data_IF_157892899190
#
_entry.id   IF_157892899190
#
_cell.length_a   1.000
_cell.length_b   1.000
_cell.length_c   1.000
_cell.angle_alpha   90.00
_cell.angle_beta   90.00
_cell.angle_gamma   90.00
#
_symmetry.space_group_name_H-M   'P 1'
#
loop_
_entity.id
_entity.type
_entity.pdbx_description
1 polymer ?
#
# COMPACT_ATOMS: atom_id res chain seq x y z
N UNK A 1 66.62 -5.40 33.80
CA UNK A 1 65.78 -6.12 32.15
C UNK A 1 64.93 -6.67 32.62
N UNK A 2 64.72 -7.82 33.80
CA UNK A 2 63.09 -8.46 33.86
C UNK A 2 62.23 -7.42 34.83
N UNK A 3 62.70 -6.38 35.01
CA UNK A 3 62.04 -5.25 35.51
C UNK A 3 61.04 -4.56 34.48
N UNK A 4 61.74 -4.54 33.65
CA UNK A 4 61.30 -3.87 32.19
C UNK A 4 59.99 -4.38 31.91
N UNK A 5 60.36 -5.89 31.62
CA UNK A 5 59.73 -6.69 30.78
C UNK A 5 58.64 -7.03 31.95
N UNK A 6 58.49 -7.01 32.88
CA UNK A 6 57.23 -7.31 34.15
C UNK A 6 56.17 -6.10 34.03
N UNK A 7 56.97 -5.06 33.58
CA UNK A 7 56.40 -3.77 33.79
C UNK A 7 55.76 -3.58 32.80
N UNK A 8 56.20 -4.06 31.03
CA UNK A 8 55.30 -3.83 30.08
C UNK A 8 54.54 -5.13 30.58
N UNK A 9 54.68 -5.90 31.09
CA UNK A 9 53.39 -7.24 30.79
C UNK A 9 52.27 -6.97 32.31
N UNK A 10 52.58 -5.92 33.04
CA UNK A 10 51.72 -5.65 33.89
C UNK A 10 51.00 -4.24 33.15
N UNK A 11 51.71 -3.61 32.31
CA UNK A 11 50.57 -2.74 31.56
C UNK A 11 49.47 -3.29 30.79
N UNK A 12 50.18 -4.32 30.02
CA UNK A 12 48.90 -4.58 29.01
C UNK A 12 48.18 -5.65 29.47
N UNK A 13 48.39 -6.04 31.28
CA UNK A 13 46.93 -6.46 31.79
C UNK A 13 45.89 -5.44 32.32
N UNK A 14 47.08 -4.72 32.99
CA UNK A 14 45.82 -3.38 33.30
C UNK A 14 45.18 -2.69 32.06
N UNK A 15 45.31 -2.38 30.78
CA UNK A 15 44.70 -1.51 29.77
C UNK A 15 43.98 -2.75 29.16
N UNK A 16 44.39 -4.21 29.27
CA UNK A 16 43.20 -5.28 28.62
C UNK A 16 41.94 -4.93 29.56
N UNK A 17 42.55 -4.99 31.05
CA UNK A 17 41.15 -5.15 32.15
C UNK A 17 40.27 -3.67 32.05
N UNK A 18 40.82 -2.70 31.74
CA UNK A 18 40.13 -1.58 31.73
C UNK A 18 39.31 -1.36 30.44
N UNK A 19 40.34 -2.11 29.39
CA UNK A 19 38.98 -1.85 27.60
C UNK A 19 37.72 -2.90 28.01
N UNK A 20 38.44 -4.42 28.88
CA UNK A 20 37.45 -4.98 29.04
C UNK A 20 36.04 -4.64 29.60
N UNK A 21 35.92 -3.66 30.97
CA UNK A 21 35.20 -3.09 31.99
C UNK A 21 34.67 -2.03 31.29
N UNK A 22 35.32 -0.98 30.60
CA UNK A 22 34.77 -0.58 29.24
C UNK A 22 33.96 -0.89 28.60
N UNK A 23 34.42 -1.94 27.54
CA UNK A 23 33.12 -2.60 26.88
C UNK A 23 32.48 -3.01 27.50
N UNK A 24 32.18 -3.57 28.97
CA UNK A 24 31.25 -4.47 29.60
C UNK A 24 30.04 -3.57 30.28
N UNK A 25 30.56 -1.93 30.41
CA UNK A 25 30.07 -0.93 30.72
C UNK A 25 28.94 -0.33 29.21
N UNK A 26 29.75 -0.17 28.40
CA UNK A 26 29.12 -0.07 27.25
C UNK A 26 27.84 -1.35 26.54
N UNK A 27 28.02 -2.55 26.34
CA UNK A 27 27.45 -3.45 26.53
C UNK A 27 26.05 -3.33 27.26
N UNK A 28 26.22 -2.95 28.76
CA UNK A 28 24.95 -3.09 29.78
C UNK A 28 24.46 -1.93 29.42
N UNK A 29 25.09 -0.70 29.12
CA UNK A 29 24.16 0.52 28.60
C UNK A 29 23.13 0.45 27.25
N UNK A 30 23.66 -0.34 26.29
CA UNK A 30 23.14 -0.94 25.02
C UNK A 30 22.17 -1.95 25.32
N UNK A 31 22.49 -3.10 26.49
CA UNK A 31 21.22 -3.60 27.15
C UNK A 31 19.97 -3.00 27.49
N UNK A 32 20.53 -2.04 28.17
CA UNK A 32 19.28 -1.56 29.38
C UNK A 32 18.51 -0.57 28.75
N UNK A 33 19.38 0.05 27.24
CA UNK A 33 18.71 1.30 26.25
C UNK A 33 17.26 -0.03 25.37
N UNK A 34 18.10 -1.36 24.88
CA UNK A 34 17.42 -2.13 24.39
C UNK A 34 15.94 -2.41 25.12
N UNK A 35 15.92 -2.89 26.41
CA UNK A 35 14.74 -2.84 27.31
C UNK A 35 14.04 -1.75 27.61
N UNK A 36 14.46 -0.34 28.05
CA UNK A 36 13.57 0.81 27.88
C UNK A 36 13.13 0.68 26.45
N UNK A 37 13.91 0.42 25.46
CA UNK A 37 12.96 0.45 24.24
C UNK A 37 12.06 -0.14 24.11
N UNK A 38 12.35 -1.53 24.32
CA UNK A 38 11.44 -3.07 23.70
C UNK A 38 10.30 -2.92 24.97
N UNK A 39 10.21 -2.22 26.15
CA UNK A 39 9.22 -1.73 27.12
C UNK A 39 8.11 -0.27 26.43
N UNK A 40 8.92 0.55 26.19
CA UNK A 40 8.16 1.70 25.30
C UNK A 40 7.55 1.34 24.35
N UNK A 41 7.92 0.40 23.49
CA UNK A 41 7.64 0.32 21.98
C UNK A 41 5.97 -0.36 22.22
N UNK A 42 6.36 -1.93 23.11
CA UNK A 42 5.66 -2.81 23.00
C UNK A 42 4.31 -1.85 23.70
N UNK A 43 4.51 -0.90 24.77
CA UNK A 43 3.03 -0.07 25.17
C UNK A 43 2.73 0.76 24.16
N UNK A 44 2.80 1.23 22.79
CA UNK A 44 2.25 1.53 22.35
C UNK A 44 1.81 0.66 21.07
N UNK A 45 2.08 -0.65 21.27
CA UNK A 45 1.31 -1.54 19.84
C UNK A 45 0.01 -2.06 20.59
N UNK A 46 -0.92 -2.08 19.46
CA UNK A 46 -2.14 -2.62 20.10
C UNK A 46 -2.01 -4.05 20.35
N UNK A 47 -2.71 -3.94 21.75
CA UNK A 47 -3.13 -5.42 22.65
C UNK A 47 -3.54 -6.27 21.86
N UNK A 48 -2.97 -7.72 21.69
CA UNK A 48 -4.04 -8.66 21.61
C UNK A 48 -4.11 -8.75 19.97
N UNK A 49 -3.35 -7.74 18.90
CA UNK A 49 -3.61 -7.98 17.55
C UNK A 49 -1.99 -8.23 17.14
N UNK A 50 -2.22 -9.19 16.29
CA UNK A 50 -0.73 -9.22 15.07
C UNK A 50 -0.57 -8.41 14.12
N UNK A 51 0.61 -8.32 14.08
CA UNK A 51 1.03 -7.33 12.60
C UNK A 51 1.03 -8.20 11.60
N UNK A 52 0.31 -7.68 10.83
CA UNK A 52 0.32 -8.28 9.22
C UNK A 52 1.21 -7.42 8.10
N UNK A 53 1.64 -8.34 7.59
CA UNK A 53 2.51 -7.67 6.22
C UNK A 53 3.86 -8.48 6.59
N UNK A 54 5.06 -7.49 5.68
CA UNK A 54 6.15 -7.92 5.40
C UNK A 54 7.16 -7.15 6.86
N UNK A 55 8.17 -7.58 7.38
CA UNK A 55 9.14 -7.63 8.28
C UNK A 55 9.94 -7.64 7.80
N UNK A 56 10.24 -7.82 6.81
CA UNK A 56 11.95 -8.41 6.44
C UNK A 56 12.22 -7.16 5.11
N UNK A 57 13.14 -7.73 4.41
CA UNK A 57 13.16 -6.71 2.68
C UNK A 57 11.59 -7.05 2.33
N UNK A 58 11.28 -5.81 1.45
CA UNK A 58 10.37 -5.42 0.41
C UNK A 58 10.64 -7.00 -0.54
N UNK A 59 9.80 -7.58 -1.03
CA UNK A 59 9.64 -8.19 -2.78
C UNK A 59 10.21 -7.35 -3.66
N UNK A 60 9.89 -5.87 -3.28
CA UNK A 60 10.21 -5.07 -4.39
C UNK A 60 11.13 -4.74 -4.26
N UNK A 61 12.37 -4.68 -3.35
CA UNK A 61 13.35 -4.06 -3.16
C UNK A 61 14.41 -4.22 -4.34
N UNK A 62 14.02 -5.44 -5.13
CA UNK A 62 14.62 -5.51 -6.42
C UNK A 62 14.34 -5.61 -7.89
N UNK A 63 12.93 -4.76 -7.56
CA UNK A 63 12.26 -4.40 -8.37
C UNK A 63 12.84 -3.69 -9.48
N UNK A 64 14.01 -2.86 -9.87
CA UNK A 64 14.87 -2.27 -10.81
C UNK A 64 16.28 -3.11 -11.52
N UNK A 65 16.07 -4.40 -10.95
CA UNK A 65 16.49 -5.61 -11.62
C UNK A 65 16.83 -5.31 -13.09
N UNK A 66 17.40 -5.57 -13.94
CA UNK A 66 17.31 -5.54 -15.23
C UNK A 66 16.93 -7.32 -15.78
N UNK A 67 16.79 -8.46 -15.34
CA UNK A 67 16.47 -9.57 -15.01
C UNK A 67 15.16 -9.40 -15.02
N UNK A 68 14.40 -8.41 -14.60
CA UNK A 68 12.64 -7.91 -14.34
C UNK A 68 12.40 -7.55 -15.68
N UNK A 69 12.94 -6.69 -16.66
CA UNK A 69 13.01 -5.95 -17.31
C UNK A 69 13.23 -6.61 -19.39
N UNK A 70 12.43 -7.91 -19.61
CA UNK A 70 12.28 -8.48 -20.34
C UNK A 70 10.94 -7.81 -21.14
N UNK A 71 11.90 -7.35 -22.70
CA UNK A 71 11.08 -6.87 -23.49
C UNK A 71 9.92 -7.80 -24.70
N UNK A 72 11.25 -9.20 -24.69
CA UNK A 72 10.73 -10.30 -25.61
C UNK A 72 10.31 -11.78 -24.98
N UNK A 73 10.02 -12.19 -25.46
CA UNK A 73 9.27 -14.12 -25.28
C UNK A 73 10.68 -14.57 -24.95
N UNK A 74 10.86 -14.94 -23.76
CA UNK A 74 12.26 -15.31 -23.17
C UNK A 74 12.33 -17.01 -23.71
N UNK A 75 13.35 -17.71 -24.43
CA UNK A 75 13.22 -19.18 -24.97
C UNK A 75 12.77 -20.29 -23.62
N UNK A 76 13.26 -19.76 -22.63
CA UNK A 76 12.57 -20.47 -21.58
C UNK A 76 11.19 -20.10 -21.25
N UNK A 77 10.58 -20.98 -20.62
CA UNK A 77 9.37 -20.87 -20.05
C UNK A 77 9.18 -20.85 -18.76
N UNK A 78 9.49 -19.77 -18.36
CA UNK A 78 9.92 -18.89 -16.65
C UNK A 78 8.06 -18.72 -16.55
N UNK A 79 7.76 -19.43 -15.47
CA UNK A 79 6.37 -19.30 -15.05
C UNK A 79 6.32 -17.94 -14.76
N UNK A 80 4.71 -17.31 -15.40
CA UNK A 80 4.02 -15.72 -14.36
C UNK A 80 3.68 -15.91 -13.35
N UNK A 81 4.66 -15.28 -12.42
CA UNK A 81 4.48 -15.51 -11.10
C UNK A 81 3.80 -14.04 -10.36
N UNK A 82 3.26 -14.38 -9.27
CA UNK A 82 3.04 -12.99 -8.26
C UNK A 82 4.65 -12.74 -7.60
N UNK A 83 4.94 -11.87 -8.14
CA UNK A 83 6.13 -11.05 -7.39
C UNK A 83 5.74 -10.30 -5.79
N UNK A 84 4.85 -9.51 -5.88
CA UNK A 84 4.90 -9.01 -4.63
C UNK A 84 3.11 -8.43 -4.69
N UNK A 85 2.40 -8.22 -3.12
CA UNK A 85 1.13 -8.26 -3.06
C UNK A 85 1.04 -7.09 -1.99
N UNK A 86 0.42 -5.89 -2.45
CA UNK A 86 0.14 -4.79 -1.75
C UNK A 86 -1.25 -4.58 -1.92
N UNK A 87 -2.01 -3.79 -0.78
CA UNK A 87 -3.01 -3.53 0.06
C UNK A 87 -2.85 -1.57 -0.17
N UNK A 88 -3.93 -1.20 0.13
CA UNK A 88 -3.87 0.72 0.02
C UNK A 88 -4.91 1.15 1.27
N UNK A 89 -4.93 0.74 2.54
CA UNK A 89 -6.39 1.10 3.41
C UNK A 89 -6.46 2.34 2.87
N UNK A 90 -5.89 3.35 3.34
CA UNK A 90 -6.20 4.84 3.37
C UNK A 90 -6.01 5.10 1.84
N UNK A 91 -7.13 5.57 1.02
CA UNK A 91 -7.25 5.95 -0.30
C UNK A 91 -6.00 6.98 -0.80
N UNK A 92 -5.08 7.01 -1.49
CA UNK A 92 -4.31 8.05 -1.68
C UNK A 92 -2.93 7.78 -0.60
N UNK A 93 -2.58 7.19 0.22
CA UNK A 93 -1.74 7.18 1.25
C UNK A 93 -0.83 6.04 1.16
N UNK A 94 0.67 5.71 1.64
CA UNK A 94 1.28 4.66 1.75
C UNK A 94 0.73 3.49 1.65
N UNK A 95 1.15 2.30 0.85
CA UNK A 95 0.95 0.90 0.79
C UNK A 95 1.11 0.17 1.78
N UNK A 96 0.41 -1.02 2.00
CA UNK A 96 0.97 -1.88 2.85
C UNK A 96 1.36 -3.24 2.24
N UNK A 97 2.66 -3.51 2.17
CA UNK A 97 3.20 -4.95 1.55
C UNK A 97 2.65 -6.14 2.36
N UNK A 98 2.50 -7.01 1.66
CA UNK A 98 1.87 -8.69 2.65
C UNK A 98 2.16 -9.91 1.62
N UNK A 99 2.62 -10.63 2.41
CA UNK A 99 2.98 -12.07 1.94
C UNK A 99 1.58 -12.99 1.25
N UNK A 100 0.88 -12.79 1.82
CA UNK A 100 -0.71 -13.23 1.54
C UNK A 100 -1.72 -12.25 1.72
N UNK A 101 -2.71 -12.31 0.89
CA UNK A 101 -3.86 -11.29 0.67
C UNK A 101 -5.19 -12.28 0.80
N UNK A 102 -6.17 -11.73 1.83
CA UNK A 102 -7.18 -12.48 1.53
C UNK A 102 -8.29 -11.48 0.18
N UNK A 103 -8.50 -12.27 -0.85
CA UNK A 103 -9.68 -11.85 -1.78
C UNK A 103 -10.94 -11.82 -1.53
N UNK A 104 -11.93 -11.02 -1.56
CA UNK A 104 -13.31 -10.74 -1.28
C UNK A 104 -13.76 -10.45 -2.82
N UNK A 105 -15.44 -10.47 -3.34
CA UNK A 105 -15.77 -9.76 -4.29
C UNK A 105 -15.38 -8.48 -4.39
N UNK A 106 -15.15 -7.61 -3.65
CA UNK A 106 -14.65 -5.93 -3.34
C UNK A 106 -13.66 -6.09 -3.73
N UNK A 107 -12.89 -6.90 -3.65
CA UNK A 107 -10.76 -6.72 -4.16
C UNK A 107 -10.00 -7.63 -3.17
N UNK A 108 -9.13 -7.06 -2.85
CA UNK A 108 -8.50 -7.14 -1.13
C UNK A 108 -9.17 -6.69 -0.12
N UNK A 109 -8.84 -7.79 0.74
CA UNK A 109 -9.71 -7.43 2.62
C UNK A 109 -8.58 -5.91 2.53
N UNK A 110 -9.25 -4.86 3.30
CA UNK A 110 -8.85 -3.78 3.78
C UNK A 110 -8.10 -2.58 2.86
N UNK A 111 -8.27 -2.97 1.22
CA UNK A 111 -7.39 -2.07 0.34
C UNK A 111 -8.87 -1.17 0.05
N UNK A 112 -8.35 0.10 0.42
CA UNK A 112 -8.65 1.55 -0.16
C UNK A 112 -9.99 1.58 0.45
N UNK A 113 -10.37 1.16 1.36
CA UNK A 113 -11.58 1.09 3.00
C UNK A 113 -11.68 2.47 3.24
N UNK A 114 -10.90 3.09 3.96
CA UNK A 114 -10.22 4.33 4.36
C UNK A 114 -10.05 5.71 2.87
N UNK A 115 -10.74 6.77 3.35
CA UNK A 115 -10.00 7.70 2.85
C UNK A 115 -10.06 9.16 3.31
N UNK A 116 -9.02 9.92 3.37
CA UNK A 116 -9.13 11.12 3.94
C UNK A 116 -9.77 12.04 2.90
N UNK A 117 -10.75 13.19 3.72
CA UNK A 117 -11.59 14.16 3.22
C UNK A 117 -11.53 15.48 3.79
N UNK A 118 -11.40 16.50 3.06
CA UNK A 118 -11.80 17.80 3.44
C UNK A 118 -13.18 18.60 3.86
N UNK A 119 -14.05 19.73 4.45
CA UNK A 119 -14.84 20.22 3.86
C UNK A 119 -14.25 21.36 2.82
N UNK A 120 -15.22 21.12 1.81
CA UNK A 120 -14.87 22.18 0.19
C UNK A 120 -16.00 23.28 0.62
N UNK A 121 -17.01 23.12 1.34
CA UNK A 121 -18.10 23.94 1.89
C UNK A 121 -18.40 23.54 2.40
N UNK A 122 -19.64 24.07 3.40
CA UNK A 122 -20.14 23.73 4.59
C UNK A 122 -21.17 22.54 4.18
N UNK A 123 -20.92 21.40 4.92
CA UNK A 123 -21.61 20.23 4.49
C UNK A 123 -21.37 19.61 3.44
N UNK A 124 -20.45 19.75 2.40
CA UNK A 124 -19.79 19.57 1.50
C UNK A 124 -18.72 19.13 1.78
N UNK A 125 -18.64 17.13 1.90
CA UNK A 125 -16.77 16.59 1.69
C UNK A 125 -16.57 16.36 0.47
N UNK A 126 -15.35 16.48 0.34
CA UNK A 126 -14.64 16.03 -0.77
C UNK A 126 -13.12 15.17 -0.54
N UNK A 127 -12.92 14.51 -1.27
CA UNK A 127 -11.40 13.44 -0.85
C UNK A 127 -10.60 14.11 -1.24
N UNK A 128 -9.53 14.25 -0.32
CA UNK A 128 -8.04 14.18 -1.23
C UNK A 128 -7.43 13.59 -1.50
N UNK A 129 -5.94 13.70 -2.30
CA UNK A 129 -5.74 12.54 -2.66
C UNK A 129 -4.25 13.25 -3.16
N UNK A 130 -3.04 12.56 -3.61
CA UNK A 130 -1.55 12.93 -3.57
C UNK A 130 -1.90 13.49 -5.00
N UNK A 131 -2.49 13.81 -6.03
CA UNK A 131 -2.40 14.81 -6.70
C UNK A 131 -2.29 16.25 -6.23
N UNK A 132 -3.09 16.88 -5.05
CA UNK A 132 -3.30 17.93 -4.66
C UNK A 132 -2.29 17.98 -3.75
N UNK A 133 -2.10 16.90 -2.92
CA UNK A 133 -1.37 16.67 -1.24
C UNK A 133 0.06 15.86 -1.83
N UNK A 134 0.59 15.76 -2.35
CA UNK A 134 1.78 14.61 -2.40
C UNK A 134 2.59 13.85 -1.51
N UNK A 135 2.61 14.46 -0.45
CA UNK A 135 2.89 14.17 0.68
C UNK A 135 2.30 12.96 1.62
N UNK A 136 1.07 12.92 0.96
CA UNK A 136 0.07 11.71 1.47
C UNK A 136 1.27 10.46 1.31
N UNK A 137 1.78 10.63 0.48
CA UNK A 137 2.83 9.20 -0.09
C UNK A 137 3.66 8.88 1.43
N UNK A 138 4.02 9.38 2.03
CA UNK A 138 4.68 9.57 3.11
C UNK A 138 3.70 9.59 4.36
N UNK A 139 2.33 9.36 4.14
CA UNK A 139 1.21 8.60 5.64
C UNK A 139 1.61 7.17 5.42
N UNK A 140 2.20 6.25 6.53
CA UNK A 140 2.52 5.06 6.60
C UNK A 140 1.48 4.41 7.25
N UNK A 141 1.22 3.46 7.14
CA UNK A 141 -0.05 2.19 7.51
C UNK A 141 0.62 1.17 7.88
N UNK A 142 -0.01 0.52 9.64
CA UNK A 142 0.42 -1.01 9.38
C UNK A 142 -1.29 -1.48 10.03
N UNK A 143 -1.19 -2.72 9.43
CA UNK A 143 -2.43 -3.53 9.34
C UNK A 143 -2.08 -4.57 10.30
N UNK A 144 -3.18 -4.40 11.99
CA UNK A 144 -3.36 -5.66 12.63
C UNK A 144 -4.68 -6.37 13.17
N UNK A 145 -4.17 -7.15 13.03
CA UNK A 145 -5.52 -8.66 12.46
C UNK A 145 -5.51 -9.42 14.17
N UNK A 146 -6.32 -9.73 14.43
CA UNK A 146 -6.68 -11.28 15.58
C UNK A 146 -6.13 -11.87 15.04
N UNK A 147 -4.98 -12.62 16.03
CA UNK A 147 -4.37 -13.57 16.19
C UNK A 147 -5.32 -14.71 17.38
N UNK A 148 -4.84 -16.13 17.56
CA UNK A 148 -5.45 -17.14 17.95
C UNK A 148 -5.53 -16.83 19.37
N UNK A 149 -4.16 -15.94 19.97
CA UNK A 149 -4.08 -15.77 21.35
C UNK A 149 -5.37 -14.02 21.85
N UNK A 150 -6.27 -13.82 20.75
CA UNK A 150 -6.51 -12.40 20.82
C UNK A 150 -7.90 -12.65 22.02
N UNK A 151 -8.05 -12.05 22.64
CA UNK A 151 -9.40 -11.46 24.00
C UNK A 151 -10.07 -10.84 23.07
N UNK A 152 -11.05 -11.37 22.85
CA UNK A 152 -12.69 -11.09 22.46
C UNK A 152 -13.28 -9.55 23.15
N UNK A 153 -12.86 -9.63 24.36
CA UNK A 153 -13.68 -8.30 25.13
C UNK A 153 -12.42 -7.15 24.56
N UNK A 154 -11.37 -6.96 23.86
CA UNK A 154 -11.02 -5.85 23.54
C UNK A 154 -11.35 -5.29 22.27
N UNK A 155 -11.90 -4.09 22.53
CA UNK A 155 -12.40 -3.24 21.71
C UNK A 155 -11.99 -3.36 19.76
N UNK A 156 -10.71 -3.29 19.95
CA UNK A 156 -9.77 -3.19 18.66
C UNK A 156 -10.24 -4.69 17.92
N UNK A 157 -10.37 -6.02 19.21
CA UNK A 157 -10.21 -7.28 18.73
C UNK A 157 -11.78 -7.45 18.13
N UNK A 158 -12.97 -6.98 18.79
CA UNK A 158 -14.25 -6.88 17.74
C UNK A 158 -14.43 -6.05 16.95
N UNK A 159 -13.75 -5.41 16.59
CA UNK A 159 -13.23 -4.54 14.87
C UNK A 159 -12.94 -5.35 14.41
N UNK A 160 -12.27 -6.62 14.31
CA UNK A 160 -11.33 -7.53 13.91
C UNK A 160 -10.20 -6.88 12.88
N UNK A 161 -9.88 -6.02 14.34
CA UNK A 161 -8.45 -5.46 14.23
C UNK A 161 -8.33 -4.14 14.04
N UNK A 162 -7.46 -3.51 13.21
CA UNK A 162 -7.20 -2.01 13.20
C UNK A 162 -5.90 -1.58 12.79
N UNK A 163 -5.58 -0.48 11.89
CA UNK A 163 -4.74 0.19 11.13
C UNK A 163 -4.24 1.01 12.16
N UNK A 164 -2.71 1.06 12.28
CA UNK A 164 -1.90 2.48 12.98
C UNK A 164 -1.62 3.07 11.64
N UNK A 165 -1.81 4.65 12.06
CA UNK A 165 -1.53 5.45 10.94
C UNK A 165 -0.17 6.31 11.22
N UNK A 166 1.13 6.35 10.77
CA UNK A 166 1.72 7.23 10.85
C UNK A 166 2.73 7.90 9.65
N UNK A 167 3.35 9.36 10.64
CA UNK A 167 3.75 10.45 9.71
C UNK A 167 4.68 11.09 10.08
N UNK A 168 5.26 12.15 9.48
CA UNK A 168 6.67 12.39 9.98
C UNK A 168 5.68 14.08 11.04
N UNK A 169 6.34 14.16 11.83
CA UNK A 169 6.01 15.15 12.70
C UNK A 169 6.39 16.59 12.16
N UNK A 170 5.32 17.57 11.55
CA UNK A 170 5.39 18.78 11.22
C UNK A 170 6.07 19.80 11.45
N UNK A 171 6.19 19.68 13.34
CA UNK A 171 6.89 20.66 14.49
C UNK A 171 8.06 20.57 14.00
N UNK A 172 8.79 21.49 14.48
CA UNK A 172 10.33 21.57 14.72
C UNK A 172 10.59 20.79 16.04
N UNK A 173 10.86 19.70 15.58
CA UNK A 173 11.55 18.72 16.64
C UNK A 173 12.61 18.94 17.68
N UNK A 174 12.12 19.28 18.71
CA UNK A 174 13.06 19.13 20.77
C UNK A 174 14.12 18.39 20.26
N UNK A 175 15.10 19.00 21.05
CA UNK A 175 15.94 18.06 21.16
C UNK A 175 15.65 16.49 21.97
N UNK A 176 14.36 16.79 22.91
CA UNK A 176 14.20 15.43 23.63
C UNK A 176 13.03 14.51 22.57
N UNK A 177 12.89 15.22 21.40
CA UNK A 177 11.84 14.28 20.47
C UNK A 177 12.88 13.38 19.48
N UNK A 178 14.00 14.71 19.17
CA UNK A 178 14.89 13.85 18.62
C UNK A 178 15.67 12.39 18.82
N UNK A 179 15.86 12.79 20.54
CA UNK A 179 16.45 11.55 21.10
C UNK A 179 15.42 10.31 21.04
N UNK A 180 14.32 10.83 21.14
CA UNK A 180 13.33 10.20 21.45
C UNK A 180 13.10 8.91 20.65
N UNK A 181 13.10 9.90 19.00
CA UNK A 181 12.90 9.52 17.54
C UNK A 181 14.03 8.18 17.67
N UNK A 182 14.98 8.91 17.91
CA UNK A 182 16.70 7.97 18.19
C UNK A 182 16.62 6.53 18.48
N UNK A 183 16.20 6.47 19.67
CA UNK A 183 15.90 5.48 21.04
C UNK A 183 14.34 5.04 20.02
N UNK A 184 13.62 5.29 19.54
CA UNK A 184 12.24 4.33 19.25
C UNK A 184 13.03 3.55 17.95
N UNK A 185 13.94 4.16 17.00
CA UNK A 185 14.24 3.65 15.96
C UNK A 185 15.64 3.32 15.53
N UNK A 186 16.68 3.67 16.64
CA UNK A 186 18.15 3.50 16.71
C UNK A 186 18.86 3.84 15.02
N UNK A 187 18.16 5.02 14.71
CA UNK A 187 18.51 5.72 13.54
C UNK A 187 18.98 7.08 13.87
N UNK A 188 20.48 7.47 13.78
CA UNK A 188 20.55 8.96 14.26
C UNK A 188 20.10 9.97 13.15
N UNK A 189 19.27 10.07 12.23
CA UNK A 189 18.88 10.40 11.41
C UNK A 189 17.12 10.65 11.47
N UNK A 190 16.62 9.66 12.41
CA UNK A 190 15.23 9.84 13.00
C UNK A 190 14.21 11.12 13.28
N UNK A 191 13.32 10.60 12.33
CA UNK A 191 12.82 12.22 12.06
C UNK A 191 11.56 11.82 13.21
N UNK A 192 10.87 12.51 14.36
CA UNK A 192 9.50 12.54 15.13
C UNK A 192 8.52 11.93 14.46
N UNK A 193 7.55 11.11 14.78
CA UNK A 193 6.43 10.82 13.54
C UNK A 193 5.38 10.71 14.88
N UNK A 194 4.27 11.20 14.20
CA UNK A 194 3.16 11.16 15.03
C UNK A 194 2.24 10.29 14.61
N UNK A 195 1.54 9.21 15.43
CA UNK A 195 0.62 8.12 15.54
C UNK A 195 -0.62 8.28 15.65
N UNK A 196 -1.82 7.24 15.33
CA UNK A 196 -2.83 7.23 16.03
C UNK A 196 -3.31 5.80 15.18
N UNK A 197 -4.58 4.96 16.02
CA UNK A 197 -5.00 4.05 15.77
C UNK A 197 -6.35 3.82 15.65
N UNK A 198 -7.12 3.65 14.11
CA UNK A 198 -8.41 3.26 13.65
C UNK A 198 -8.73 2.10 13.89
N UNK A 199 -10.04 1.48 14.16
CA UNK A 199 -10.31 0.14 14.48
C UNK A 199 -11.09 0.10 12.55
N UNK A 200 -10.58 -1.25 12.49
CA UNK A 200 -11.04 -2.03 11.04
C UNK A 200 -12.11 -1.52 10.42
N UNK A 201 -13.46 -1.89 11.35
CA UNK A 201 -14.80 -1.02 11.37
C UNK A 201 -15.40 -1.53 12.53
N UNK A 202 -15.67 -0.24 13.19
CA UNK A 202 -16.45 -0.25 14.11
C UNK A 202 -17.78 -1.52 14.24
N UNK A 203 -17.87 -1.90 15.29
CA UNK A 203 -19.17 -2.60 15.90
C UNK A 203 -20.77 -2.03 15.81
N UNK A 204 -22.11 -2.70 15.90
CA UNK A 204 -22.91 -1.56 15.58
C UNK A 204 -22.89 -1.10 16.89
N UNK A 205 -22.79 -1.60 18.03
CA UNK A 205 -22.82 -1.04 19.15
C UNK A 205 -21.34 0.02 19.90
N UNK A 206 -20.04 -0.09 19.37
CA UNK A 206 -19.12 0.66 19.25
C UNK A 206 -19.74 2.24 18.58
N UNK A 207 -20.65 2.30 16.84
CA UNK A 207 -20.83 3.17 16.39
C UNK A 207 -21.89 3.59 17.27
N UNK A 208 -23.16 3.19 17.81
CA UNK A 208 -24.01 3.87 18.49
C UNK A 208 -23.79 4.33 20.19
N UNK A 209 -22.55 3.95 20.38
CA UNK A 209 -21.80 4.61 22.26
C UNK A 209 -21.12 5.64 21.73
N UNK A 210 -19.80 5.28 20.42
CA UNK A 210 -19.44 6.91 20.01
C UNK A 210 -20.11 8.13 19.33
N UNK A 211 -21.14 7.40 19.19
CA UNK A 211 -22.25 8.59 17.94
C UNK A 211 -21.45 8.68 16.64
N UNK A 212 -20.85 7.59 15.97
CA UNK A 212 -19.92 7.98 14.86
C UNK A 212 -20.95 8.15 13.97
N UNK A 213 -20.69 9.57 13.06
CA UNK A 213 -22.12 9.58 12.16
C UNK A 213 -21.50 9.17 10.59
N UNK A 214 -22.53 9.08 9.53
CA UNK A 214 -22.36 8.30 8.28
C UNK A 214 -22.32 9.63 7.68
N UNK A 215 -21.17 10.17 6.44
CA UNK A 215 -21.21 11.54 5.65
C UNK A 215 -21.23 11.11 4.28
N UNK A 216 -21.78 11.38 3.63
CA UNK A 216 -21.70 11.76 2.32
C UNK A 216 -20.69 12.48 1.54
N UNK A 217 -19.48 12.35 0.87
CA UNK A 217 -18.78 12.43 0.20
C UNK A 217 -17.87 12.52 -1.44
N UNK A 218 -17.61 13.76 -2.34
CA UNK A 218 -17.68 13.68 -3.34
C UNK A 218 -16.00 12.32 -3.95
N UNK A 219 -16.12 11.57 -4.36
CA UNK A 219 -14.62 10.87 -4.89
C UNK A 219 -14.67 11.28 -6.68
N UNK A 220 -13.90 12.09 -6.90
CA UNK A 220 -14.08 12.33 -8.48
C UNK A 220 -15.87 12.73 -8.94
N UNK A 221 -16.09 12.27 -9.98
CA UNK A 221 -17.69 12.67 -10.61
C UNK A 221 -18.47 11.44 -9.73
N UNK A 222 -18.04 11.10 -8.59
CA UNK A 222 -19.12 10.18 -7.69
C UNK A 222 -19.64 10.09 -6.56
N UNK A 223 -20.77 10.27 -5.95
CA UNK A 223 -20.89 10.42 -4.50
C UNK A 223 -20.85 8.82 -3.85
N UNK A 224 -19.91 9.19 -3.04
CA UNK A 224 -19.53 7.69 -1.93
C UNK A 224 -19.91 8.28 -0.59
N UNK A 225 -19.94 7.16 0.62
CA UNK A 225 -20.44 7.16 1.88
C UNK A 225 -19.61 6.88 2.67
N UNK A 226 -19.88 7.03 4.21
CA UNK A 226 -19.04 6.42 4.86
C UNK A 226 -18.87 6.58 6.61
N UNK A 227 -18.71 5.99 7.51
CA UNK A 227 -18.66 5.97 8.57
C UNK A 227 -17.29 7.63 8.63
N UNK A 228 -17.64 8.75 9.72
CA UNK A 228 -16.70 9.93 9.95
C UNK A 228 -15.62 9.46 11.04
N UNK A 229 -14.68 8.78 11.26
CA UNK A 229 -13.68 8.82 11.83
C UNK A 229 -13.47 9.86 12.88
N UNK A 230 -13.07 10.76 12.36
CA UNK A 230 -12.82 11.92 12.75
C UNK A 230 -12.53 12.34 13.87
N UNK A 231 -13.96 11.90 14.44
CA UNK A 231 -14.11 12.53 15.91
C UNK A 231 -13.66 11.19 17.23
N UNK A 232 -12.70 9.94 16.18
CA UNK A 232 -12.34 9.18 17.50
C UNK A 232 -11.22 9.91 17.87
N UNK A 233 -11.35 9.45 19.42
CA UNK A 233 -10.11 10.62 20.15
C UNK A 233 -8.91 10.89 19.70
N UNK A 234 -8.21 9.29 19.11
CA UNK A 234 -6.48 9.23 18.51
C UNK A 234 -6.61 10.11 17.37
N UNK A 235 -7.60 9.73 16.71
CA UNK A 235 -8.09 10.35 15.03
C UNK A 235 -7.82 12.15 15.51
N UNK A 236 -9.07 12.30 16.13
CA UNK A 236 -9.04 13.62 16.29
C UNK A 236 -7.90 14.53 17.01
N UNK A 237 -7.18 14.05 17.70
CA UNK A 237 -5.74 13.99 18.60
C UNK A 237 -4.84 14.60 17.03
N UNK A 238 -4.66 13.53 16.38
CA UNK A 238 -4.11 13.80 15.19
C UNK A 238 -4.25 14.66 13.78
N UNK A 239 -5.30 15.16 14.34
CA UNK A 239 -5.74 16.16 12.97
C UNK A 239 -4.55 17.22 12.31
N UNK A 240 -4.70 18.13 13.84
CA UNK A 240 -4.08 19.43 13.60
C UNK A 240 -2.83 19.28 12.96
N UNK A 241 -2.21 17.95 13.20
CA UNK A 241 -0.35 18.03 12.72
C UNK A 241 -0.81 17.28 11.07
N UNK A 242 -1.69 16.73 11.08
CA UNK A 242 -2.08 16.20 9.66
C UNK A 242 -2.46 16.99 8.73
N UNK A 243 -3.11 18.39 9.42
CA UNK A 243 -3.57 19.44 8.57
C UNK A 243 -2.09 20.31 8.08
N UNK A 244 -1.22 20.48 8.98
CA UNK A 244 -0.35 20.98 9.14
C UNK A 244 1.07 20.09 8.09
N UNK A 245 1.21 18.71 8.10
CA UNK A 245 1.86 18.07 7.52
C UNK A 245 1.52 18.05 6.09
N UNK A 246 0.00 18.49 5.88
CA UNK A 246 -0.68 18.27 4.73
C UNK A 246 -0.55 19.62 3.81
N UNK A 247 -0.42 20.82 4.64
CA UNK A 247 -0.75 22.05 4.36
C UNK A 247 -2.11 22.65 3.86
N UNK A 248 -3.09 21.65 4.81
CA UNK A 248 -4.37 22.24 4.66
C UNK A 248 -4.77 23.62 5.79
N UNK A 249 -5.42 24.29 5.81
CA UNK A 249 -5.17 25.73 6.09
C UNK A 249 -6.37 25.11 7.76
N UNK A 250 -6.29 26.05 8.31
CA UNK A 250 -6.56 25.62 10.17
C UNK A 250 -7.66 25.69 9.92
N UNK A 251 -8.89 26.61 9.36
CA UNK A 251 -10.26 26.89 8.86
C UNK A 251 -10.99 25.93 8.57
N UNK A 252 -10.30 24.73 7.68
CA UNK A 252 -10.61 24.09 6.75
C UNK A 252 -10.80 22.40 7.61
N UNK A 253 -11.79 21.65 7.67
CA UNK A 253 -12.06 20.65 8.42
C UNK A 253 -11.68 19.33 7.67
N UNK A 254 -10.88 18.87 8.13
CA UNK A 254 -10.58 17.43 8.00
C UNK A 254 -11.06 16.43 8.35
N UNK A 255 -11.31 15.11 7.97
CA UNK A 255 -12.19 14.04 8.39
C UNK A 255 -11.19 12.88 7.62
N UNK A 256 -11.22 11.13 8.37
CA UNK A 256 -11.11 10.00 7.70
C UNK A 256 -12.34 9.36 8.06
N UNK A 257 -12.74 9.06 6.29
CA UNK A 257 -13.93 8.40 6.41
C UNK A 257 -13.59 6.87 5.85
N UNK A 258 -14.40 5.98 6.18
CA UNK A 258 -14.73 4.83 6.46
C UNK A 258 -15.76 4.25 5.57
N UNK A 259 -15.49 3.29 4.58
CA UNK A 259 -16.77 3.05 3.80
C UNK A 259 -17.32 2.00 5.05
N UNK A 260 -18.72 1.20 4.74
CA UNK A 260 -19.44 -0.03 5.25
C UNK A 260 -19.58 -1.09 4.16
N UNK A 261 -20.16 -2.20 4.34
CA UNK A 261 -20.56 -3.17 3.47
C UNK A 261 -22.00 -2.91 2.89
N UNK A 262 -22.77 -1.19 3.48
CA UNK A 262 -24.05 -0.72 2.59
C UNK A 262 -23.43 0.31 2.13
N UNK A 263 -22.41 1.06 2.07
CA UNK A 263 -21.80 1.90 1.15
C UNK A 263 -21.43 1.65 -0.16
N UNK A 264 -20.78 0.45 -0.36
CA UNK A 264 -20.30 -0.49 -1.39
C UNK A 264 -21.01 0.28 -2.43
N UNK A 265 -20.06 0.49 -4.26
CA UNK A 265 -21.56 0.63 -4.56
C UNK A 265 -20.70 -0.40 -6.07
N UNK A 266 -21.92 -0.32 -7.12
CA UNK A 266 -21.48 -1.06 -8.35
C UNK A 266 -20.55 -0.50 -9.11
N UNK A 267 -20.63 -1.19 -9.75
CA UNK A 267 -19.14 -0.64 -10.73
C UNK A 267 -20.11 -0.62 -12.20
N UNK A 268 -19.87 0.68 -12.42
CA UNK A 268 -21.09 0.82 -14.08
C UNK A 268 -20.33 1.12 -15.41
N UNK A 269 -19.27 0.73 -15.27
CA UNK A 269 -18.37 1.16 -16.50
C UNK A 269 -17.51 -0.17 -16.49
N UNK A 270 -16.58 -0.49 -17.52
CA UNK A 270 -15.60 -1.07 -17.84
C UNK A 270 -16.06 -2.80 -17.08
N UNK A 271 -16.98 -3.68 -17.41
CA UNK A 271 -17.94 -4.89 -16.91
C UNK A 271 -17.58 -5.90 -17.59
N UNK A 272 -17.31 -6.85 -16.81
CA UNK A 272 -17.06 -8.28 -17.12
C UNK A 272 -18.11 -8.92 -17.50
N UNK A 273 -18.46 -9.95 -18.65
CA UNK A 273 -19.65 -10.40 -18.33
C UNK A 273 -20.29 -11.80 -17.00
N UNK A 274 -21.47 -10.77 -16.40
CA UNK A 274 -22.31 -11.82 -15.16
C UNK A 274 -21.79 -13.39 -15.54
N UNK A 275 -22.00 -14.01 -16.93
CA UNK A 275 -21.03 -15.52 -17.16
C UNK A 275 -20.47 -15.92 -16.55
N UNK A 276 -19.15 -14.91 -16.17
CA UNK A 276 -17.34 -15.03 -15.55
C UNK A 276 -17.53 -15.02 -14.61
N UNK A 277 -18.13 -13.43 -14.20
CA UNK A 277 -17.99 -12.78 -12.80
C UNK A 277 -18.98 -13.33 -11.59
N UNK A 278 -20.24 -13.58 -12.17
CA UNK A 278 -21.64 -14.28 -11.49
C UNK A 278 -22.36 -13.04 -11.13
N UNK A 279 -22.09 -12.05 -9.89
CA UNK A 279 -22.67 -10.91 -9.41
C UNK A 279 -22.29 -10.12 -9.81
N UNK A 280 -23.04 -8.69 -10.08
CA UNK A 280 -22.12 -7.51 -10.54
C UNK A 280 -20.99 -7.02 -9.61
N UNK A 281 -19.79 -6.68 -9.92
CA UNK A 281 -18.51 -6.34 -9.18
C UNK A 281 -19.29 -4.78 -8.68
N UNK A 282 -18.78 -5.02 -7.38
CA UNK A 282 -18.84 -4.03 -6.06
C UNK A 282 -17.63 -3.34 -5.55
N UNK A 283 -17.56 -2.19 -5.33
CA UNK A 283 -16.43 -1.30 -4.55
C UNK A 283 -16.56 -0.30 -3.84
N UNK A 284 -15.67 0.03 -2.56
CA UNK A 284 -15.10 0.82 -1.93
C UNK A 284 -14.85 2.21 -2.54
N UNK A 285 -14.15 2.30 -2.09
CA UNK A 285 -13.02 3.79 -2.20
C UNK A 285 -12.04 3.34 -3.62
N UNK A 286 -11.72 2.35 -4.02
CA UNK A 286 -10.95 2.14 -5.38
C UNK A 286 -11.80 3.15 -6.33
N UNK A 287 -10.97 3.54 -7.34
CA UNK A 287 -11.08 3.93 -8.36
C UNK A 287 -12.64 3.38 -9.56
N UNK A 288 -12.54 2.65 -10.17
CA UNK A 288 -13.41 1.88 -10.69
C UNK A 288 -13.25 0.24 -10.70
N UNK A 289 -12.57 -0.41 -10.50
CA UNK A 289 -12.98 -1.74 -10.19
C UNK A 289 -11.63 -2.53 -8.96
N UNK A 290 -12.06 -3.29 -8.31
CA UNK A 290 -11.81 -3.45 -6.99
C UNK A 290 -10.06 -4.18 -7.03
N UNK A 291 -9.79 -4.78 -7.98
CA UNK A 291 -8.15 -5.19 -8.24
C UNK A 291 -7.30 -4.48 -9.24
N UNK A 292 -6.32 -4.18 -9.19
CA UNK A 292 -5.38 -3.82 -10.30
C UNK A 292 -4.31 -4.63 -10.57
N UNK A 293 -3.63 -5.37 -11.26
CA UNK A 293 -2.44 -6.03 -11.69
C UNK A 293 -1.41 -5.06 -12.08
N UNK A 294 -0.35 -4.94 -12.30
CA UNK A 294 0.67 -4.45 -13.21
C UNK A 294 1.61 -5.79 -13.03
N UNK A 295 2.49 -5.53 -14.87
CA UNK A 295 3.66 -6.25 -14.82
C UNK A 295 4.96 -5.60 -14.52
N UNK A 296 5.76 -5.89 -14.29
CA UNK A 296 7.22 -5.30 -13.87
C UNK A 296 8.25 -4.85 -15.76
N UNK A 297 7.74 -5.79 -15.97
CA UNK A 297 8.44 -5.78 -17.61
C UNK A 297 7.67 -4.28 -18.13
N UNK A 298 6.61 -4.41 -17.93
CA UNK A 298 5.92 -3.19 -18.45
C UNK A 298 6.26 -1.94 -18.13
N UNK A 299 6.79 -1.73 -16.27
CA UNK A 299 7.06 -0.25 -15.61
C UNK A 299 8.64 -0.58 -16.43
N UNK A 300 9.22 -1.71 -16.40
CA UNK A 300 10.56 -1.94 -17.02
C UNK A 300 10.74 -1.11 -18.77
N UNK A 301 9.78 -1.27 -19.21
CA UNK A 301 9.86 -0.23 -20.63
C UNK A 301 9.52 0.82 -20.70
N UNK A 302 8.68 1.17 -19.96
CA UNK A 302 8.19 2.68 -19.51
C UNK A 302 8.91 3.18 -18.70
N UNK A 303 10.03 2.80 -18.26
CA UNK A 303 11.09 3.26 -17.57
C UNK A 303 12.15 3.90 -18.59
N UNK A 304 12.66 3.01 -19.48
CA UNK A 304 13.68 2.97 -20.48
C UNK A 304 13.27 4.46 -21.26
N UNK A 305 12.16 4.71 -21.76
CA UNK A 305 11.42 6.06 -22.43
C UNK A 305 11.46 6.83 -21.58
N UNK A 306 11.41 7.05 -20.47
CA UNK A 306 11.72 8.68 -19.54
C UNK A 306 12.47 8.98 -19.48
N UNK A 307 13.01 10.50 -19.56
CA UNK A 307 14.02 11.07 -19.83
C UNK A 307 14.69 10.80 -18.02
N UNK A 308 16.07 10.36 -18.66
CA UNK A 308 17.24 9.85 -17.66
C UNK A 308 17.95 10.27 -15.88
N UNK A 309 17.08 11.95 -16.20
CA UNK A 309 16.84 11.79 -14.70
C UNK A 309 15.92 11.17 -13.43
N UNK A 310 14.54 11.07 -14.10
CA UNK A 310 13.28 10.94 -13.93
C UNK A 310 13.73 8.91 -13.86
N UNK A 311 14.85 8.60 -14.24
CA UNK A 311 14.86 7.10 -14.25
C UNK A 311 15.76 6.44 -12.91
N UNK A 312 15.33 5.16 -12.15
CA UNK A 312 14.40 4.31 -12.61
C UNK A 312 13.09 4.73 -12.37
N UNK A 313 12.13 4.42 -13.06
CA UNK A 313 10.69 4.38 -12.56
C UNK A 313 10.35 3.54 -11.22
N UNK A 314 9.64 3.44 -10.25
CA UNK A 314 9.00 2.87 -9.15
C UNK A 314 7.87 2.75 -9.92
N UNK A 315 7.52 0.86 -9.77
CA UNK A 315 6.34 0.44 -9.76
C UNK A 315 5.23 0.93 -9.26
N UNK A 316 5.68 1.30 -7.45
CA UNK A 316 4.72 1.80 -6.44
C UNK A 316 3.79 2.67 -7.32
N UNK A 317 4.58 3.88 -7.96
CA UNK A 317 3.87 4.78 -8.17
C UNK A 317 2.61 4.61 -8.96
N UNK A 318 2.26 3.39 -9.90
CA UNK A 318 1.32 3.01 -9.90
C UNK A 318 -0.15 2.72 -9.22
N UNK A 319 0.21 1.92 -8.06
CA UNK A 319 -0.30 1.55 -6.88
C UNK A 319 -1.18 0.37 -7.42
N UNK A 320 -0.75 -0.58 -7.74
CA UNK A 320 -1.68 -1.89 -8.03
C UNK A 320 -1.24 -2.72 -7.13
N UNK A 321 -2.24 -3.92 -6.77
CA UNK A 321 -2.28 -4.68 -5.98
C UNK A 321 -1.06 -6.02 -6.00
N UNK A 322 -1.74 -6.58 -7.05
CA UNK A 322 -0.22 -7.75 -7.55
C UNK A 322 0.33 -6.78 -8.81
N UNK A 323 1.85 -7.43 -8.11
CA UNK A 323 2.84 -7.04 -9.16
C UNK A 323 3.48 -8.44 -9.70
N UNK A 324 3.45 -8.55 -11.21
CA UNK A 324 3.87 -10.13 -11.89
C UNK A 324 5.39 -9.59 -12.54
N UNK A 325 5.84 -10.75 -12.37
CA UNK A 325 6.91 -11.37 -13.61
C UNK A 325 6.96 -12.56 -14.08
N UNK A 326 7.56 -12.62 -14.83
CA UNK A 326 8.05 -13.60 -15.87
C UNK A 326 6.96 -13.85 -17.12
N UNK A 327 6.72 -12.42 -17.40
CA UNK A 327 5.67 -12.31 -18.50
C UNK A 327 6.62 -10.80 -19.92
N UNK A 328 6.43 -11.21 -21.13
CA UNK A 328 6.79 -9.99 -21.98
C UNK A 328 6.14 -8.81 -21.35
N UNK A 329 6.52 -6.81 -21.88
CA UNK A 329 6.01 -6.17 -21.43
C UNK A 329 4.61 -6.05 -22.07
N UNK A 330 3.81 -5.75 -21.41
CA UNK A 330 2.28 -5.22 -21.83
C UNK A 330 1.36 -6.80 -22.37
N UNK A 331 1.89 -7.97 -21.92
CA UNK A 331 1.28 -8.86 -22.22
C UNK A 331 -0.01 -8.95 -21.25
N UNK A 332 0.13 -8.31 -20.19
CA UNK A 332 -1.11 -8.49 -19.29
C UNK A 332 -2.54 -7.90 -19.65
N UNK A 333 -1.66 -6.85 -20.87
CA UNK A 333 -3.17 -6.01 -21.69
C UNK A 333 -3.71 -6.85 -22.72
N UNK A 334 -3.04 -8.16 -22.68
CA UNK A 334 -4.51 -9.13 -23.47
C UNK A 334 -4.99 -9.96 -22.87
N UNK A 335 -4.96 -10.34 -21.30
CA UNK A 335 -5.45 -11.15 -20.80
C UNK A 335 -7.25 -10.69 -20.60
N UNK A 336 -8.14 -11.78 -20.96
CA UNK A 336 -9.30 -11.15 -20.70
C UNK A 336 -10.11 -12.26 -19.20
N UNK A 337 -9.35 -13.30 -18.68
CA UNK A 337 -9.56 -14.00 -17.91
C UNK A 337 -8.24 -14.77 -17.54
N UNK A 338 -7.91 -14.85 -16.01
CA UNK A 338 -6.73 -15.80 -15.56
C UNK A 338 -7.25 -16.68 -14.43
N UNK A 339 -5.99 -17.31 -14.08
CA UNK A 339 -6.49 -18.07 -12.76
C UNK A 339 -5.04 -17.92 -11.89
N UNK A 340 -5.12 -17.52 -10.50
CA UNK A 340 -3.77 -17.71 -9.79
C UNK A 340 -4.12 -19.22 -8.71
N UNK A 341 -2.79 -19.51 -9.16
CA UNK A 341 -2.59 -20.95 -8.70
C UNK A 341 -1.84 -21.29 -7.78
N UNK A 342 -2.18 -21.74 -6.59
CA UNK A 342 -1.72 -21.58 -5.12
C UNK A 342 -0.21 -22.33 -5.49
N UNK A 343 0.76 -21.43 -4.89
CA UNK A 343 2.53 -22.58 -4.98
C UNK A 343 2.60 -23.27 -4.52
N UNK A 344 2.99 -24.73 -5.01
CA UNK A 344 3.50 -25.97 -4.79
C UNK A 344 4.60 -26.01 -3.87
N UNK A 345 4.15 -25.95 -2.23
CA UNK A 345 5.37 -25.56 -0.85
C UNK A 345 5.44 -27.35 -0.63
N UNK A 346 6.41 -27.73 -0.83
CA UNK A 346 6.68 -29.20 -0.75
C UNK A 346 6.31 -30.52 -1.64
N UNK A 347 6.22 -31.38 -2.59
CA UNK A 347 5.18 -32.14 -3.41
C UNK A 347 4.34 -32.94 -3.10
N UNK A 348 3.52 -31.87 -1.63
CA UNK A 348 1.64 -31.94 -1.63
C UNK A 348 1.48 -30.88 -2.71
N UNK A 349 -0.09 -30.92 -3.04
CA UNK A 349 -0.73 -30.23 -3.46
C UNK A 349 -0.99 -29.32 -2.54
N UNK A 350 -1.69 -27.68 -2.70
CA UNK A 350 -2.02 -26.89 -2.28
C UNK A 350 -3.46 -26.87 -1.60
N UNK A 351 -3.58 -27.00 -0.40
CA UNK A 351 -5.17 -27.05 0.07
C UNK A 351 -5.85 -25.71 -0.44
N UNK A 352 -5.60 -24.99 -0.68
CA UNK A 352 -5.59 -23.69 -0.83
C UNK A 352 -6.48 -23.62 -2.29
N UNK A 353 -7.36 -23.48 -2.37
CA UNK A 353 -8.57 -22.89 -3.64
C UNK A 353 -7.99 -22.04 -4.68
N UNK A 354 -7.78 -22.37 -6.03
CA UNK A 354 -7.14 -20.78 -6.98
C UNK A 354 -8.20 -19.52 -7.36
N UNK A 355 -7.65 -19.23 -7.29
CA UNK A 355 -8.60 -17.45 -7.40
C UNK A 355 -8.63 -16.98 -8.99
N UNK A 356 -9.33 -16.88 -9.52
CA UNK A 356 -9.89 -16.96 -10.83
C UNK A 356 -10.40 -15.44 -11.07
N UNK A 357 -9.80 -14.34 -12.02
CA UNK A 357 -10.44 -12.85 -11.88
C UNK A 357 -10.12 -12.50 -13.72
N UNK A 358 -11.55 -12.02 -13.92
CA UNK A 358 -12.04 -11.26 -14.85
C UNK A 358 -11.12 -10.26 -14.94
N UNK A 359 -10.45 -9.92 -16.20
CA UNK A 359 -9.95 -8.73 -16.64
C UNK A 359 -10.72 -7.54 -17.36
N UNK A 360 -11.34 -6.10 -17.18
CA UNK A 360 -12.29 -5.75 -17.44
C UNK A 360 -11.32 -4.26 -18.84
N UNK A 361 -10.73 -3.57 -18.40
CA UNK A 361 -9.76 -2.39 -18.99
C UNK A 361 -8.54 -2.60 -18.42
N UNK A 362 -7.64 -1.35 -18.98
CA UNK A 362 -6.60 -0.83 -18.98
C UNK A 362 -7.01 0.28 -18.00
N UNK A 363 -6.15 0.27 -17.12
CA UNK A 363 -6.17 1.58 -15.82
C UNK A 363 -5.90 2.76 -16.19
N UNK A 364 -6.70 2.99 -16.78
CA UNK A 364 -6.53 4.76 -17.38
C UNK A 364 -5.11 5.66 -16.12
N UNK A 365 -4.83 6.75 -16.47
CA UNK A 365 -3.45 7.39 -15.74
C UNK A 365 -4.01 8.26 -15.49
N UNK A 366 -3.69 8.61 -14.48
CA UNK A 366 -4.06 10.32 -14.12
C UNK A 366 -2.75 11.11 -13.65
N UNK A 367 -2.62 12.31 -13.14
CA UNK A 367 -1.19 12.90 -12.66
C UNK A 367 -0.58 12.61 -11.41
N UNK A 368 -1.45 11.24 -10.61
CA UNK A 368 -1.06 10.79 -9.34
C UNK A 368 0.11 10.35 -9.56
N UNK A 369 0.76 9.18 -10.94
CA UNK A 369 2.09 8.41 -10.39
C UNK A 369 3.01 9.22 -10.64
N UNK A 370 3.19 10.73 -11.14
CA UNK A 370 4.08 11.74 -10.96
C UNK A 370 4.39 12.07 -9.39
N UNK A 371 4.05 11.93 -8.34
CA UNK A 371 4.70 11.53 -7.56
C UNK A 371 5.62 10.35 -6.34
N UNK A 372 6.46 10.62 -6.56
CA UNK A 372 7.50 9.87 -5.82
C UNK A 372 7.07 9.50 -4.94
N UNK A 373 6.77 8.08 -4.64
CA UNK A 373 6.32 7.37 -2.99
C UNK A 373 6.98 7.71 -1.91
N UNK A 374 8.42 7.85 -2.11
CA UNK A 374 9.50 7.76 -1.33
C UNK A 374 9.82 9.12 -0.74
N UNK A 375 9.50 10.34 -1.16
CA UNK A 375 9.75 11.65 -0.97
C UNK A 375 8.47 12.50 -0.92
N UNK A 376 7.57 11.63 -1.88
CA UNK A 376 6.00 12.96 -1.41
C UNK A 376 6.19 14.09 -2.52
N UNK A 377 7.34 13.93 -3.48
CA UNK A 377 7.48 15.42 -4.26
C UNK A 377 6.83 14.98 -5.98
N UNK A 378 6.46 15.88 -6.52
CA UNK A 378 6.28 15.62 -7.76
C UNK A 378 6.91 16.10 -8.68
N UNK A 379 7.42 14.90 -9.23
CA UNK A 379 8.33 14.99 -10.15
C UNK A 379 8.51 15.56 -11.65
N UNK A 380 9.33 15.91 -12.09
CA UNK A 380 9.31 16.69 -13.52
C UNK A 380 10.49 16.40 -14.15
N UNK A 381 10.67 16.52 -15.80
CA UNK A 381 11.87 16.92 -16.53
C UNK A 381 12.26 18.47 -16.38
N UNK A 382 13.28 18.89 -16.20
CA UNK A 382 13.85 20.16 -16.03
C UNK A 382 14.82 20.66 -17.20
N UNK A 383 15.01 19.00 -18.21
CA UNK A 383 15.91 19.40 -19.45
C UNK A 383 15.48 20.71 -20.60
N UNK A 384 14.25 20.54 -20.50
CA UNK A 384 13.37 21.42 -21.52
C UNK A 384 13.48 22.65 -21.51
N UNK A 385 14.70 23.07 -22.33
CA UNK A 385 14.92 24.50 -21.67
C UNK A 385 13.59 25.80 -22.93
N UNK A 386 12.82 25.32 -23.23
CA UNK A 386 11.57 26.03 -24.02
C UNK A 386 10.63 26.29 -23.11
N UNK A 387 10.79 25.56 -21.69
CA UNK A 387 9.50 25.49 -20.48
C UNK A 387 10.08 26.02 -19.40
N UNK A 388 9.22 26.93 -19.11
CA UNK A 388 9.64 27.70 -17.92
C UNK A 388 9.31 26.46 -16.85
N UNK A 389 8.65 25.87 -16.61
CA UNK A 389 8.10 25.11 -15.93
C UNK A 389 8.10 23.76 -16.12
N UNK A 390 9.38 22.52 -15.47
CA UNK A 390 9.27 21.16 -15.75
C UNK A 390 7.89 20.44 -16.26
N UNK A 391 8.52 19.87 -17.09
CA UNK A 391 7.34 18.71 -17.93
C UNK A 391 7.26 17.97 -16.68
N UNK A 392 5.88 17.49 -16.27
CA UNK A 392 5.92 16.19 -15.32
C UNK A 392 5.80 14.77 -16.37
N UNK A 393 6.68 14.00 -15.25
CA UNK A 393 6.47 12.60 -15.47
C UNK A 393 6.09 11.80 -13.90
N UNK A 394 5.82 10.76 -14.77
CA UNK A 394 5.95 9.48 -16.07
C UNK A 394 5.17 10.07 -17.32
N UNK A 395 3.98 10.83 -16.43
CA UNK A 395 2.59 11.35 -17.22
C UNK A 395 2.98 11.50 -18.53
N UNK A 396 3.53 12.45 -18.92
CA UNK A 396 4.26 13.00 -20.69
C UNK A 396 4.42 11.70 -21.42
N UNK A 397 5.80 10.94 -20.57
CA UNK A 397 5.81 9.45 -21.61
C UNK A 397 4.78 8.77 -21.76
N UNK A 398 4.04 8.79 -20.58
CA UNK A 398 2.96 7.80 -20.52
C UNK A 398 1.94 8.36 -21.99
N UNK A 399 1.46 9.98 -22.19
CA UNK A 399 0.65 10.64 -23.52
C UNK A 399 1.42 9.71 -24.85
N UNK A 400 2.83 10.30 -24.49
CA UNK A 400 3.58 10.23 -25.45
C UNK A 400 3.31 8.46 -26.15
N UNK A 401 3.62 7.94 -25.84
CA UNK A 401 4.02 6.24 -25.99
C UNK A 401 3.00 5.11 -24.80
N UNK A 402 2.16 5.49 -24.43
CA UNK A 402 1.33 4.72 -23.88
C UNK A 402 -0.29 4.85 -23.47
N UNK A 403 -0.66 6.11 -24.83
CA UNK A 403 -1.77 5.93 -25.08
C UNK A 403 -2.10 5.12 -26.15
N UNK A 404 -2.67 3.89 -25.77
CA UNK A 404 -2.74 3.04 -26.93
C UNK A 404 -3.93 2.59 -26.87
N UNK A 405 -5.18 3.75 -26.75
CA UNK A 405 -6.51 3.46 -26.81
C UNK A 405 -7.42 5.11 -26.52
N UNK A 406 -8.72 4.79 -27.34
CA UNK A 406 -9.16 6.08 -27.12
C UNK A 406 -10.16 6.50 -26.55
N UNK A 407 -10.59 5.14 -25.66
CA UNK A 407 -11.81 5.05 -25.09
C UNK A 407 -11.99 6.00 -23.72
N UNK A 408 -11.23 6.84 -23.21
CA UNK A 408 -10.73 7.70 -22.16
C UNK A 408 -10.40 8.90 -22.37
N UNK A 409 -10.98 9.97 -22.80
CA UNK A 409 -10.39 10.88 -23.39
C UNK A 409 -9.62 12.02 -22.55
N UNK A 410 -9.80 11.84 -21.35
CA UNK A 410 -9.15 12.48 -19.83
C UNK A 410 -7.57 11.66 -19.23
N UNK A 411 -7.96 10.07 -19.81
CA UNK A 411 -6.21 9.52 -19.82
C UNK A 411 -5.41 10.50 -19.63
N UNK A 412 -4.48 9.99 -19.10
CA UNK A 412 -2.83 10.86 -19.42
C UNK A 412 -1.86 9.54 -19.39
N UNK A 413 -2.36 8.54 -20.31
CA UNK A 413 -1.99 7.32 -20.92
C UNK A 413 -2.63 6.25 -19.98
N UNK A 414 -1.95 4.72 -20.42
CA UNK A 414 -2.22 3.89 -19.61
C UNK A 414 -1.01 3.04 -19.40
N UNK A 415 -1.35 2.24 -17.95
CA UNK A 415 -0.51 1.34 -17.53
C UNK A 415 -1.13 0.24 -16.87
N UNK A 416 -0.81 -1.31 -16.83
CA UNK A 416 -1.02 -1.91 -15.83
C UNK A 416 -3.03 -2.41 -15.73
N UNK A 417 -3.77 -3.47 -15.70
CA UNK A 417 -5.14 -4.13 -16.05
C UNK A 417 -5.83 -3.67 -14.46
N UNK A 418 -6.90 -3.02 -14.65
CA UNK A 418 -8.29 -3.24 -13.76
C UNK A 418 -8.71 -5.02 -14.18
N UNK A 419 -8.98 -5.61 -12.48
CA UNK A 419 -9.56 -7.51 -12.61
C UNK A 419 -10.76 -6.82 -11.69
N UNK A 420 -11.80 -7.98 -11.67
CA UNK A 420 -12.84 -8.33 -10.98
C UNK A 420 -12.05 -9.82 -10.57
N UNK A 421 -12.91 -10.11 -8.80
CA UNK A 421 -12.85 -11.63 -8.71
C UNK A 421 -14.30 -12.23 -8.98
N UNK A 422 -14.17 -13.51 -9.46
CA UNK A 422 -15.46 -13.94 -10.10
C UNK A 422 -15.85 -14.93 -8.66
N UNK A 423 -17.32 -15.49 -8.82
CA UNK A 423 -17.87 -15.63 -7.77
C UNK A 423 -17.55 -17.02 -7.58
N UNK A 424 -16.97 -17.59 -8.17
CA UNK A 424 -16.71 -19.43 -8.60
C UNK A 424 -16.17 -19.84 -7.16
N UNK A 425 -14.63 -18.89 -7.17
CA UNK A 425 -13.52 -19.20 -6.83
C UNK A 425 -13.64 -19.09 -5.10
N UNK A 426 -14.52 -17.78 -4.79
CA UNK A 426 -15.00 -17.18 -4.03
C UNK A 426 -16.07 -18.52 -2.71
N UNK A 427 -17.00 -18.67 -4.03
CA UNK A 427 -17.82 -20.02 -3.60
C UNK A 427 -16.84 -21.46 -2.57
N UNK A 428 -16.72 -21.87 -3.61
CA UNK A 428 -15.20 -22.93 -3.93
C UNK A 428 -14.08 -22.91 -2.64
N UNK A 429 -13.78 -21.57 -2.57
CA UNK A 429 -13.30 -21.60 -1.33
C UNK A 429 -14.03 -21.63 0.75
N UNK A 430 -15.31 -21.33 0.01
CA UNK A 430 -16.15 -21.32 1.33
C UNK A 430 -16.85 -22.91 1.29
N UNK A 431 -17.07 -23.41 0.22
CA UNK A 431 -17.64 -24.92 0.52
C UNK A 431 -16.61 -25.75 0.86
N UNK A 432 -14.81 -25.61 0.91
CA UNK A 432 -14.09 -25.94 1.95
C UNK A 432 -13.98 -25.50 2.81
N UNK A 433 -14.73 -24.64 3.22
CA UNK A 433 -14.59 -23.97 5.25
C UNK A 433 -13.69 -23.36 4.91
N UNK A 434 -13.07 -22.78 3.66
CA UNK A 434 -11.22 -21.61 3.95
C UNK A 434 -12.35 -20.20 3.31
N UNK A 435 -11.24 -19.72 3.31
CA UNK A 435 -11.38 -17.97 2.88
C UNK A 435 -10.30 -17.85 1.27
N UNK A 436 -10.54 -17.30 0.52
CA UNK A 436 -9.85 -17.67 -0.96
C UNK A 436 -8.81 -16.23 -0.84
N UNK A 437 -7.66 -16.94 -0.55
CA UNK A 437 -6.01 -16.13 -0.61
C UNK A 437 -5.29 -16.00 -1.65
N UNK A 438 -4.96 -15.45 -1.73
CA UNK A 438 -3.42 -15.16 -2.83
C UNK A 438 -2.20 -15.02 -2.47
N UNK A 439 -1.25 -15.46 -2.96
CA UNK A 439 0.18 -15.75 -1.86
C UNK A 439 1.39 -14.78 -3.04
N UNK A 440 2.39 -14.65 -2.31
CA UNK A 440 3.60 -14.02 -3.01
C UNK A 440 4.29 -15.71 -3.29
N UNK A 441 4.48 -15.52 -4.55
CA UNK A 441 5.27 -16.81 -5.62
C UNK A 441 3.96 -17.72 -6.10
N UNK A 442 2.89 -17.33 -6.07
CA UNK A 442 1.65 -18.13 -6.45
C UNK A 442 1.99 -17.88 -8.30
N UNK A 443 1.29 -18.70 -8.70
CA UNK A 443 1.57 -18.93 -10.37
C UNK A 443 0.08 -18.22 -11.21
N UNK A 444 0.24 -17.46 -12.37
CA UNK A 444 -0.70 -16.74 -13.28
C UNK A 444 -0.73 -17.95 -14.77
N UNK A 445 -1.99 -18.43 -14.85
CA UNK A 445 -2.39 -19.23 -16.11
C UNK A 445 -3.26 -18.35 -16.58
N UNK A 446 -3.25 -18.02 -17.15
CA UNK A 446 -3.90 -17.05 -18.69
C UNK A 446 -4.94 -18.13 -19.06
N UNK A 447 -6.42 -17.84 -19.18
CA UNK A 447 -7.75 -18.83 -19.79
C UNK A 447 -7.73 -18.07 -20.79
N UNK A 448 -7.72 -16.79 -20.63
CA UNK A 448 -8.97 -16.46 -22.07
C UNK A 448 -7.99 -15.06 -22.55
N UNK A 449 -7.85 -14.77 -23.66
CA UNK A 449 -6.78 -13.62 -24.23
C UNK A 449 -7.79 -12.80 -25.07
N UNK A 450 -7.85 -11.46 -25.07
CA UNK A 450 -8.80 -10.46 -26.31
C UNK A 450 -8.31 -9.06 -25.84
N UNK A 451 -8.61 -8.18 -27.13
CA UNK A 451 -8.49 -6.62 -26.69
C UNK A 451 -9.52 -6.17 -25.88
N UNK A 452 -8.76 -5.79 -25.12
CA UNK A 452 -9.97 -4.09 -24.56
C UNK A 452 -10.12 -2.75 -24.85
N UNK A 453 -11.18 -2.21 -25.31
CA UNK A 453 -11.39 -0.90 -25.18
C UNK A 453 -12.30 -0.45 -24.05
N UNK A 454 -11.62 0.84 -23.45
CA UNK A 454 -11.85 1.12 -22.13
C UNK A 454 -13.23 2.20 -22.21
N UNK A 455 -14.56 1.98 -22.04
CA UNK A 455 -15.80 2.33 -21.84
C UNK A 455 -16.75 1.45 -22.74
N UNK A 456 -16.17 0.45 -23.68
CA UNK A 456 -17.22 0.04 -24.43
C UNK A 456 -18.61 -0.96 -24.08
N UNK A 457 -18.04 -0.96 -22.66
CA UNK A 457 -19.02 -1.64 -21.92
C UNK A 457 -20.80 -1.39 -21.87
N UNK A 458 -20.08 0.30 -21.15
CA UNK A 458 -20.89 1.04 -20.23
C UNK A 458 -21.72 0.77 -19.30
N UNK A 459 -22.85 0.59 -19.34
CA UNK A 459 -23.72 -0.39 -18.00
C UNK A 459 -24.33 -1.64 -18.34
N UNK A 460 -23.50 -2.05 -19.76
CA UNK A 460 -23.69 -3.24 -20.04
C UNK A 460 -23.34 -4.69 -19.58
N UNK A 461 -23.50 -6.21 -19.07
CA UNK A 461 -22.89 -6.54 -18.78
C UNK A 461 -22.19 -7.35 -19.78
#
# INVERSE_FOLDING_TARGET
MLARLLQQELDLRAVLHSTLSIILFINIGIFILACIRHIYVIRKLPKYLQRVGIHSVSNLADQFDVKYGQDEEATTKTPVVIKALYIHPIKSCAPVELERAQLVKTGFAYDRCFALAVEAKKDEWQFISQRTKPQMSLIKQRLWLPGPDSKRSDMLVEADGCLTVSFPDPDPASLLQRLKAMLETWTLSAKPEVHFTVPLLPTADHISQMKIPMRHFTIHSRQAAGLDLGQLPGVAAAIPKLKTFLNIPERQSLTLMRCTPDTLVRTTRNLAPLDHIGTPAMHGYTDQQPVHIINLSSVHSVSKLLPPENQPLSALRFRANIYLTGTPAFSEETWKRYRILPKTVTSRASTRAASTLSVVCRTSRCTMPNVDPNTGIFEHDNSRPDRKKGVPQPSTTLIEHRTVEAGNPAALGYLGMHCVPEDSCIKEARDRDSELYVEVGDEIEVLVTGSHLYGSTGNDY
#
